data_IF_137135487698
#
_entry.id   IF_137135487698
#
_cell.length_a   1.000
_cell.length_b   1.000
_cell.length_c   1.000
_cell.angle_alpha   90.00
_cell.angle_beta   90.00
_cell.angle_gamma   90.00
#
_symmetry.space_group_name_H-M   'P 1'
#
loop_
_entity.id
_entity.type
_entity.pdbx_description
1 polymer ?
#
# COMPACT_ATOMS: atom_id res chain seq x y z
N UNK A 1 17.25 -15.27 17.87
CA UNK A 1 16.26 -15.98 17.01
C UNK A 1 16.12 -15.52 15.56
N UNK A 2 15.81 -15.75 14.59
CA UNK A 2 15.41 -14.83 13.03
C UNK A 2 14.13 -14.62 12.91
N UNK A 3 13.40 -13.72 12.57
CA UNK A 3 11.90 -13.79 12.48
C UNK A 3 11.79 -13.11 11.23
N UNK A 4 10.66 -13.05 10.33
CA UNK A 4 10.43 -12.59 8.73
C UNK A 4 9.48 -12.26 8.75
N UNK A 5 8.59 -11.21 8.26
CA UNK A 5 7.33 -10.55 7.90
C UNK A 5 7.25 -10.06 6.42
N UNK A 6 6.23 -10.17 5.82
CA UNK A 6 5.87 -9.89 4.85
C UNK A 6 5.37 -8.71 4.91
N UNK A 7 5.67 -7.77 4.02
CA UNK A 7 4.83 -6.29 4.05
C UNK A 7 4.30 -6.10 2.60
N UNK A 8 2.89 -7.05 2.16
CA UNK A 8 2.02 -6.74 1.17
C UNK A 8 2.04 -5.50 0.75
N UNK A 9 2.43 -5.33 -0.94
CA UNK A 9 1.58 -4.22 -1.69
C UNK A 9 0.23 -4.07 -1.28
N UNK A 10 -0.30 -3.16 -0.87
CA UNK A 10 -1.44 -2.63 -0.96
C UNK A 10 -2.47 -2.07 -2.10
N UNK A 11 -3.14 -2.01 -2.46
CA UNK A 11 -4.48 -1.41 -3.37
C UNK A 11 -6.06 -1.23 -2.42
N UNK A 12 -5.60 -0.21 -3.29
CA UNK A 12 -7.04 0.84 -3.64
C UNK A 12 -8.33 0.37 -4.65
N UNK A 13 -9.15 -0.80 -4.10
CA UNK A 13 -9.73 -1.30 -5.19
C UNK A 13 -10.95 -0.30 -5.77
N UNK A 14 -11.22 0.68 -4.94
CA UNK A 14 -11.82 1.83 -4.98
C UNK A 14 -11.40 3.20 -4.18
N UNK A 15 -11.74 4.44 -4.07
CA UNK A 15 -11.16 5.43 -3.34
C UNK A 15 -11.91 6.25 -3.94
N UNK A 16 -13.08 6.74 -3.36
CA UNK A 16 -14.16 8.09 -3.67
C UNK A 16 -13.72 9.18 -2.35
N UNK A 17 -13.54 10.45 -3.14
CA UNK A 17 -12.94 11.53 -1.95
C UNK A 17 -14.15 11.97 -1.39
N UNK A 18 -14.55 12.34 -0.45
CA UNK A 18 -16.14 13.02 0.74
C UNK A 18 -16.35 14.41 0.78
N UNK A 19 -14.66 14.45 1.40
CA UNK A 19 -14.44 16.00 1.42
C UNK A 19 -13.10 16.48 1.93
N UNK A 20 -12.89 17.79 2.45
CA UNK A 20 -11.48 18.03 2.87
C UNK A 20 -12.39 18.32 4.58
N UNK A 21 -11.06 17.91 5.56
CA UNK A 21 -11.94 17.40 6.89
C UNK A 21 -11.17 19.02 7.77
N UNK A 22 -11.25 19.34 8.96
CA UNK A 22 -11.17 20.74 9.60
C UNK A 22 -9.53 20.53 9.93
N UNK A 23 -8.73 18.99 10.10
CA UNK A 23 -7.49 18.55 10.27
C UNK A 23 -6.82 19.22 8.94
N UNK A 24 -7.18 19.52 7.41
CA UNK A 24 -6.23 19.15 6.67
C UNK A 24 -5.94 17.95 5.41
N UNK A 25 -6.82 17.04 6.22
CA UNK A 25 -6.69 15.55 5.67
C UNK A 25 -7.88 15.75 4.33
N UNK A 26 -8.49 14.33 4.20
CA UNK A 26 -9.56 14.09 2.87
C UNK A 26 -10.46 13.10 3.90
N UNK A 27 -11.69 13.45 3.95
CA UNK A 27 -12.70 12.16 3.90
C UNK A 27 -12.90 11.05 2.96
N UNK A 28 -12.59 10.18 2.69
CA UNK A 28 -12.60 9.17 1.90
C UNK A 28 -13.51 8.40 2.12
N UNK A 29 -13.84 6.86 1.21
CA UNK A 29 -14.51 5.74 1.11
C UNK A 29 -13.47 5.29 0.30
N UNK A 30 -13.00 3.60 0.90
CA UNK A 30 -12.23 3.35 -0.36
C UNK A 30 -12.14 1.72 0.52
N UNK A 31 -12.22 0.58 -0.60
CA UNK A 31 -11.79 -0.32 -0.54
C UNK A 31 -10.50 -1.09 -0.63
N UNK A 32 -10.11 -1.56 0.61
CA UNK A 32 -8.26 -2.23 0.26
C UNK A 32 -8.15 -3.26 0.00
N UNK A 33 -7.38 -3.44 -0.64
CA UNK A 33 -7.23 -5.37 -0.77
C UNK A 33 -5.34 -5.49 -0.86
N UNK A 34 -4.86 -6.51 -0.82
CA UNK A 34 -3.42 -6.62 -0.10
C UNK A 34 -3.37 -7.71 -0.98
N UNK A 35 -2.03 -7.80 -2.01
CA UNK A 35 -1.19 -8.70 -2.87
C UNK A 35 -0.57 -10.01 -1.96
N UNK A 36 -0.15 -10.46 -2.71
CA UNK A 36 0.49 -11.51 -2.12
C UNK A 36 1.27 -11.91 -1.53
N UNK A 37 2.10 -10.53 -2.59
CA UNK A 37 3.87 -10.34 -2.75
C UNK A 37 3.72 -8.87 -2.41
N UNK A 38 4.99 -8.56 -2.25
CA UNK A 38 4.80 -6.98 -1.62
C UNK A 38 7.03 -7.14 -0.86
N UNK A 39 7.07 -6.20 -0.01
CA UNK A 39 8.54 -6.22 0.59
C UNK A 39 8.64 -7.10 1.43
N UNK A 40 9.82 -7.32 2.05
CA UNK A 40 10.24 -8.14 3.36
C UNK A 40 11.07 -7.58 4.54
N UNK A 41 10.57 -7.87 5.48
CA UNK A 41 11.19 -7.05 6.84
C UNK A 41 11.92 -8.66 7.66
N UNK A 42 12.94 -8.58 7.49
CA UNK A 42 14.04 -9.75 8.60
C UNK A 42 14.00 -8.94 10.01
N UNK A 43 14.04 -9.54 11.10
CA UNK A 43 14.62 -8.86 12.17
C UNK A 43 15.19 -9.88 13.45
N UNK A 44 16.39 -9.74 13.94
CA UNK A 44 16.64 -10.52 15.26
C UNK A 44 16.68 -9.02 16.34
N UNK A 45 16.85 -10.07 17.77
CA UNK A 45 17.23 -9.16 18.86
C UNK A 45 18.71 -8.49 19.24
N UNK A 46 18.92 -7.46 19.68
CA UNK A 46 20.27 -6.72 19.39
C UNK A 46 20.03 -5.78 20.43
N UNK A 47 21.26 -5.11 21.01
CA UNK A 47 21.05 -4.55 22.04
C UNK A 47 20.45 -3.23 21.93
N UNK A 48 20.59 -2.56 20.83
CA UNK A 48 19.78 -1.31 19.62
C UNK A 48 18.77 -1.32 18.81
N UNK A 49 18.25 -0.56 18.34
CA UNK A 49 17.57 -0.29 17.11
C UNK A 49 18.52 -0.05 15.72
N UNK A 50 18.57 -0.82 15.26
CA UNK A 50 18.96 -0.32 13.29
C UNK A 50 18.35 -1.46 12.90
N UNK A 51 18.26 -0.50 11.20
CA UNK A 51 17.91 -1.10 10.29
C UNK A 51 18.75 -0.82 8.86
N UNK A 52 19.01 -1.85 8.04
CA UNK A 52 19.77 -2.13 6.76
C UNK A 52 18.88 -2.20 5.46
N UNK A 53 18.65 -1.60 4.84
CA UNK A 53 17.92 -1.77 3.21
C UNK A 53 18.49 -2.49 2.24
N UNK A 54 18.08 -3.34 1.56
CA UNK A 54 18.22 -3.64 0.61
C UNK A 54 17.07 -4.05 -0.62
N UNK A 55 17.88 -4.54 -1.88
CA UNK A 55 16.50 -4.95 -2.80
C UNK A 55 16.75 -3.25 -3.86
N UNK A 56 15.71 -4.11 -4.87
CA UNK A 56 16.16 -3.24 -6.29
C UNK A 56 15.69 -1.86 -6.15
N UNK A 57 14.83 -1.17 -4.70
CA UNK A 57 14.43 -0.25 -4.54
C UNK A 57 14.40 0.46 -3.61
N UNK A 58 16.15 0.30 -2.75
CA UNK A 58 16.83 0.50 -1.89
C UNK A 58 17.41 1.38 -1.59
N UNK A 59 18.00 1.89 -2.97
CA UNK A 59 18.82 3.14 -3.55
C UNK A 59 17.82 4.33 -3.32
N UNK A 60 18.54 5.27 -2.19
CA UNK A 60 18.15 6.90 -1.91
C UNK A 60 17.15 6.46 -0.87
N UNK A 61 16.54 5.91 -0.26
CA UNK A 61 16.18 5.50 0.84
C UNK A 61 17.06 5.54 2.27
N UNK A 62 16.58 6.62 3.01
CA UNK A 62 16.75 6.58 4.47
C UNK A 62 16.64 5.57 5.19
N UNK A 63 18.10 5.18 5.77
CA UNK A 63 17.74 3.96 7.03
C UNK A 63 17.65 5.07 8.30
N UNK A 64 17.82 6.18 8.49
CA UNK A 64 17.22 6.97 9.99
C UNK A 64 16.33 7.59 10.11
N UNK A 65 15.38 8.19 8.84
CA UNK A 65 14.47 8.62 8.80
C UNK A 65 13.64 7.60 7.67
N UNK A 66 13.01 6.46 8.31
CA UNK A 66 12.36 5.45 7.74
C UNK A 66 11.14 5.19 8.60
N UNK A 67 9.79 4.99 8.20
CA UNK A 67 8.48 4.63 8.98
C UNK A 67 8.85 2.93 9.45
N UNK A 68 9.67 2.53 9.11
CA UNK A 68 10.35 0.78 9.99
C UNK A 68 10.83 1.12 11.33
N UNK A 69 11.71 2.10 11.37
CA UNK A 69 12.11 2.37 12.71
C UNK A 69 11.46 3.63 13.72
N UNK A 70 10.27 4.50 13.09
CA UNK A 70 9.56 4.77 13.34
C UNK A 70 7.95 3.91 14.31
N UNK A 71 8.34 3.31 13.78
CA UNK A 71 7.17 2.11 13.99
C UNK A 71 7.96 1.13 15.17
N UNK A 72 8.84 0.81 14.97
CA UNK A 72 9.27 0.72 15.98
C UNK A 72 9.50 1.30 18.01
N UNK A 73 10.20 2.55 17.08
CA UNK A 73 10.30 3.50 18.47
C UNK A 73 9.33 3.72 19.02
N UNK A 74 8.03 3.91 18.32
CA UNK A 74 6.61 4.22 18.53
C UNK A 74 5.98 2.69 19.44
N UNK A 75 6.10 1.87 19.09
CA UNK A 75 6.05 0.39 19.90
C UNK A 75 6.77 0.18 21.08
N UNK A 76 8.37 0.27 20.96
CA UNK A 76 9.26 0.64 22.11
C UNK A 76 8.24 1.18 23.83
N UNK A 77 8.05 2.51 22.97
CA UNK A 77 8.24 3.79 23.58
C UNK A 77 6.17 3.65 24.48
N UNK A 78 5.33 2.61 23.67
CA UNK A 78 3.98 2.33 23.89
C UNK A 78 3.98 1.94 25.15
N UNK A 79 5.20 0.96 25.51
CA UNK A 79 5.19 -0.42 26.01
C UNK A 79 6.29 -0.06 27.14
N UNK A 80 6.81 1.02 26.90
CA UNK A 80 7.37 1.26 28.26
C UNK A 80 9.40 0.54 28.24
N UNK A 81 9.64 -0.31 27.45
CA UNK A 81 10.82 -1.32 27.29
C UNK A 81 12.12 -0.42 26.84
N UNK A 82 12.98 -1.02 26.64
CA UNK A 82 14.28 -0.86 26.59
C UNK A 82 14.28 -2.17 25.51
N UNK A 83 14.06 -2.85 24.63
CA UNK A 83 14.41 -3.42 23.85
C UNK A 83 15.08 -3.25 22.22
N UNK A 84 15.81 -3.44 21.94
CA UNK A 84 16.67 -3.55 20.43
C UNK A 84 16.30 -4.17 19.45
N UNK A 85 16.54 -4.06 18.32
CA UNK A 85 15.86 -4.92 16.89
C UNK A 85 17.21 -4.49 16.19
N UNK A 86 17.98 -5.69 15.41
CA UNK A 86 18.69 -5.55 14.02
C UNK A 86 17.35 -5.86 12.95
N UNK A 87 16.83 -4.68 12.33
CA UNK A 87 16.24 -5.18 10.84
C UNK A 87 16.60 -4.97 9.77
N UNK A 88 16.56 -6.22 8.82
CA UNK A 88 16.58 -6.18 7.65
C UNK A 88 15.23 -5.72 6.55
N UNK A 89 15.49 -4.70 5.98
CA UNK A 89 14.27 -4.51 5.13
C UNK A 89 14.57 -5.02 3.48
N UNK A 90 14.39 -6.30 2.77
CA UNK A 90 13.88 -6.10 1.28
C UNK A 90 13.12 -5.36 0.41
N UNK A 91 13.43 -4.36 0.07
CA UNK A 91 12.78 -3.30 -0.98
C UNK A 91 12.24 -3.88 -2.00
N UNK A 92 11.22 -4.64 -2.78
CA UNK A 92 10.83 -4.89 -3.87
C UNK A 92 9.76 -4.40 -4.76
N UNK A 93 9.12 -3.25 -3.91
CA UNK A 93 7.83 -2.23 -4.33
C UNK A 93 8.78 -1.28 -4.49
N UNK A 94 8.36 -0.43 -5.74
CA UNK A 94 8.76 1.05 -5.63
C UNK A 94 7.93 1.94 -4.62
N UNK A 95 9.29 2.95 -4.56
CA UNK A 95 8.75 3.57 -3.36
C UNK A 95 7.56 5.18 -3.85
N UNK A 96 7.25 5.56 -3.35
CA UNK A 96 6.35 6.94 -3.77
C UNK A 96 5.40 6.68 -4.73
N UNK A 97 4.24 5.18 -5.03
CA UNK A 97 3.83 4.36 -5.91
C UNK A 97 2.37 4.19 -6.07
N UNK A 98 1.72 4.88 -4.94
CA UNK A 98 0.12 4.56 -4.57
C UNK A 98 -0.24 3.03 -4.03
N UNK A 99 0.45 2.43 -3.18
CA UNK A 99 0.91 0.71 -3.24
C UNK A 99 0.93 0.72 -1.99
N UNK A 100 1.23 1.61 -1.09
CA UNK A 100 1.30 1.57 0.22
C UNK A 100 2.58 0.98 0.83
N UNK A 101 3.33 1.01 -0.05
CA UNK A 101 4.85 0.27 0.51
C UNK A 101 5.56 0.89 2.23
N UNK A 102 5.58 1.75 1.68
CA UNK A 102 6.48 2.15 3.34
C UNK A 102 5.72 2.29 4.44
N UNK A 103 4.01 2.29 4.25
CA UNK A 103 2.94 1.81 5.58
C UNK A 103 3.07 0.60 5.47
N UNK A 104 3.11 -0.37 4.47
CA UNK A 104 3.25 -1.71 4.66
C UNK A 104 4.90 -1.96 5.87
N UNK A 105 5.29 -1.82 5.24
CA UNK A 105 7.24 -2.25 5.95
C UNK A 105 7.08 -2.13 7.46
N UNK A 106 6.14 -0.56 8.12
CA UNK A 106 5.98 -0.09 8.95
C UNK A 106 5.01 -0.94 9.80
N UNK A 107 3.58 -1.53 9.50
CA UNK A 107 2.81 -2.78 9.39
C UNK A 107 3.96 -4.08 9.83
N UNK A 108 4.41 -4.07 9.03
CA UNK A 108 5.29 -5.26 8.87
C UNK A 108 6.61 -5.61 10.08
N UNK A 109 6.71 -3.90 10.19
CA UNK A 109 7.68 -3.96 11.45
C UNK A 109 6.80 -3.78 12.86
N UNK A 110 5.71 -3.50 13.26
CA UNK A 110 5.00 -3.60 14.08
C UNK A 110 4.72 -4.69 14.79
N UNK A 111 4.42 -5.73 13.43
CA UNK A 111 3.77 -7.30 13.77
C UNK A 111 4.88 -8.25 13.79
N UNK A 112 6.47 -7.98 13.67
CA UNK A 112 7.29 -8.86 13.78
C UNK A 112 7.79 -8.46 15.00
N UNK A 113 8.01 -6.97 15.53
CA UNK A 113 8.15 -6.92 16.61
C UNK A 113 7.65 -6.75 17.87
N UNK A 114 6.58 -6.90 17.74
CA UNK A 114 5.18 -7.50 18.57
C UNK A 114 5.45 -8.81 19.08
N UNK A 115 5.78 -9.83 18.23
CA UNK A 115 6.46 -11.35 18.34
C UNK A 115 7.51 -11.71 18.67
N UNK A 116 8.78 -10.47 18.52
CA UNK A 116 10.24 -10.85 18.89
C UNK A 116 10.00 -10.44 20.02
N UNK A 117 9.54 -9.19 20.80
CA UNK A 117 9.60 -8.31 22.25
C UNK A 117 8.56 -9.00 23.24
N UNK A 118 7.40 -10.36 22.68
CA UNK A 118 6.53 -10.44 23.27
C UNK A 118 5.23 -9.82 24.20
N UNK A 119 5.57 -8.71 22.99
CA UNK A 119 4.37 -7.93 23.68
C UNK A 119 3.14 -7.93 23.15
N UNK A 120 1.86 -7.18 23.90
CA UNK A 120 0.65 -7.33 23.56
C UNK A 120 0.23 -6.59 22.01
N UNK A 121 -0.29 -7.55 21.35
CA UNK A 121 -0.64 -6.90 19.74
C UNK A 121 -1.54 -5.43 19.81
N UNK A 122 -2.33 -5.80 21.24
CA UNK A 122 -2.82 -4.23 21.01
C UNK A 122 -1.73 -2.89 21.32
N UNK A 123 -0.69 -2.92 21.33
CA UNK A 123 0.12 -1.69 21.42
C UNK A 123 0.51 -1.58 19.67
N UNK A 124 0.34 -2.46 18.96
CA UNK A 124 0.71 -2.39 17.65
C UNK A 124 -0.86 -1.55 17.26
N UNK A 125 -1.79 -1.90 17.36
CA UNK A 125 -2.60 -1.43 16.60
C UNK A 125 -3.04 -0.32 17.27
N UNK A 126 -3.04 0.41 18.66
CA UNK A 126 -2.43 2.31 19.28
C UNK A 126 -1.86 2.79 18.39
N UNK A 127 -0.89 1.85 18.12
CA UNK A 127 0.18 3.22 17.36
C UNK A 127 0.50 2.88 16.12
N UNK A 128 -0.29 2.55 15.52
CA UNK A 128 -0.76 1.78 13.58
C UNK A 128 -0.98 3.82 13.56
N UNK A 129 -2.07 4.03 13.60
CA UNK A 129 -2.33 5.79 13.57
C UNK A 129 -1.46 6.69 13.08
N UNK A 130 -0.50 6.96 14.39
CA UNK A 130 0.64 7.38 14.86
C UNK A 130 1.12 7.83 13.65
N UNK A 131 1.63 6.61 13.26
CA UNK A 131 2.91 6.55 12.12
C UNK A 131 2.50 7.25 10.61
N UNK A 132 1.05 6.33 10.43
CA UNK A 132 0.67 7.07 8.99
C UNK A 132 -0.80 6.42 8.97
N UNK A 133 -1.60 7.09 7.85
CA UNK A 133 -2.63 6.70 7.64
C UNK A 133 -3.18 5.45 6.93
N UNK A 134 -2.24 4.81 6.17
CA UNK A 134 -2.39 3.51 5.58
C UNK A 134 -2.10 2.66 6.31
N UNK A 135 -1.30 2.91 7.82
CA UNK A 135 -0.78 1.95 8.46
C UNK A 135 -1.71 1.14 8.78
N UNK A 136 -2.77 1.55 9.51
CA UNK A 136 -3.92 0.23 10.35
C UNK A 136 -4.04 -0.38 9.23
N UNK A 137 -4.73 -0.12 8.32
CA UNK A 137 -5.09 -1.20 6.91
C UNK A 137 -4.03 -2.25 6.96
N UNK A 138 -2.48 -1.79 6.33
CA UNK A 138 -1.65 -2.70 6.15
C UNK A 138 -1.42 -3.61 7.67
N UNK A 139 -1.48 -3.30 8.77
CA UNK A 139 -1.06 -3.93 9.84
C UNK A 139 -2.42 -5.36 10.19
N UNK A 140 -3.36 -4.51 9.44
CA UNK A 140 -5.01 -5.59 9.52
C UNK A 140 -4.62 -6.67 8.08
N UNK A 141 -3.79 -6.14 7.17
CA UNK A 141 -3.26 -6.97 5.96
C UNK A 141 -4.69 -7.73 5.19
N UNK A 142 -5.64 -7.41 5.63
CA UNK A 142 -7.18 -8.14 5.12
C UNK A 142 -8.07 -7.35 4.11
N UNK A 143 -8.87 -7.92 3.15
CA UNK A 143 -9.84 -6.59 2.34
C UNK A 143 -10.85 -6.10 3.47
N UNK A 144 -10.77 -4.96 3.40
CA UNK A 144 -11.72 -3.76 4.42
C UNK A 144 -12.18 -2.79 3.74
N UNK A 145 -13.13 -2.25 4.14
CA UNK A 145 -13.57 -0.62 3.25
C UNK A 145 -12.77 0.24 4.91
N UNK A 146 -12.25 1.06 4.55
CA UNK A 146 -11.70 2.18 4.92
C UNK A 146 -12.70 3.51 4.38
N UNK A 147 -13.32 4.29 5.89
CA UNK A 147 -13.35 5.61 5.99
C UNK A 147 -12.83 6.53 6.79
N UNK A 148 -13.33 7.81 7.39
CA UNK A 148 -12.93 8.74 7.72
C UNK A 148 -11.90 9.34 6.65
N UNK A 149 -9.99 8.95 7.36
CA UNK A 149 -8.80 9.62 6.63
C UNK A 149 -8.79 7.85 6.38
N UNK A 150 -9.37 7.30 5.67
CA UNK A 150 -9.07 5.67 5.49
C UNK A 150 -8.43 4.85 6.46
N UNK A 151 -8.79 5.33 8.45
CA UNK A 151 -8.53 4.79 9.23
C UNK A 151 -9.50 4.23 10.06
N UNK A 152 -10.79 4.67 9.66
CA UNK A 152 -11.62 3.99 10.38
C UNK A 152 -12.04 2.68 9.12
N UNK A 153 -11.71 0.83 9.96
CA UNK A 153 -11.99 -0.05 9.17
C UNK A 153 -12.79 -1.24 9.16
N UNK A 154 -13.30 -1.51 8.24
CA UNK A 154 -14.40 -2.02 8.40
C UNK A 154 -14.16 -3.44 7.33
N UNK A 155 -13.87 -5.10 7.98
CA UNK A 155 -13.17 -6.30 6.94
C UNK A 155 -14.44 -6.23 5.84
N UNK A 156 -13.69 -6.18 4.90
CA UNK A 156 -15.17 -7.02 3.39
C UNK A 156 -15.09 -8.57 3.36
N UNK A 157 -16.07 -9.17 3.47
CA UNK A 157 -15.99 -10.46 3.22
C UNK A 157 -16.66 -10.32 1.87
N UNK A 158 -15.58 -10.23 0.83
CA UNK A 158 -16.37 -10.86 -0.38
C UNK A 158 -15.26 -11.96 -1.12
N UNK A 159 -15.60 -12.95 -1.01
CA UNK A 159 -15.13 -14.41 -1.70
C UNK A 159 -14.14 -14.06 -3.11
N UNK A 160 -14.53 -13.33 -4.09
CA UNK A 160 -14.49 -12.72 -4.88
C UNK A 160 -12.84 -11.68 -5.14
N UNK A 161 -12.64 -11.36 -4.40
CA UNK A 161 -11.16 -10.37 -3.71
C UNK A 161 -10.12 -11.60 -4.22
N UNK A 162 -10.03 -12.32 -3.18
CA UNK A 162 -8.98 -13.44 -2.37
C UNK A 162 -9.08 -14.08 -3.63
N UNK A 163 -7.57 -14.60 -4.01
CA UNK A 163 -7.05 -15.13 -5.20
C UNK A 163 -6.81 -15.05 -6.58
N UNK A 164 -7.59 -13.27 -6.90
CA UNK A 164 -8.13 -13.48 -7.77
C UNK A 164 -6.25 -12.50 -8.27
N UNK A 165 -6.11 -13.06 -9.88
CA UNK A 165 -4.99 -12.79 -10.45
C UNK A 165 -5.25 -11.00 -10.58
N UNK A 166 -4.43 -10.28 -10.47
CA UNK A 166 -3.53 -8.83 -10.84
C UNK A 166 -2.53 -8.72 -10.85
N UNK A 167 -1.88 -7.61 -12.14
CA UNK A 167 -1.01 -7.00 -12.44
C UNK A 167 -1.13 -5.67 -12.23
N UNK A 168 -0.14 -5.58 -11.37
CA UNK A 168 0.34 -4.05 -11.04
C UNK A 168 1.46 -3.43 -11.73
N UNK A 169 1.23 -2.21 -12.53
CA UNK A 169 2.16 -1.49 -13.56
C UNK A 169 2.27 -0.01 -13.18
N UNK A 170 4.04 0.54 -13.05
CA UNK A 170 4.26 1.54 -12.58
C UNK A 170 4.99 2.19 -14.15
N UNK A 171 4.29 3.63 -14.11
CA UNK A 171 5.85 3.88 -15.22
C UNK A 171 6.78 4.55 -14.87
N UNK A 172 7.15 4.65 -13.68
CA UNK A 172 8.46 4.14 -12.69
C UNK A 172 9.23 5.64 -12.73
N UNK A 173 7.84 7.06 -12.32
CA UNK A 173 7.91 8.53 -12.31
C UNK A 173 7.69 8.77 -10.56
N UNK A 174 8.14 9.74 -10.39
CA UNK A 174 7.69 10.42 -8.76
C UNK A 174 6.62 11.16 -8.75
N UNK A 175 5.11 10.78 -8.16
CA UNK A 175 4.02 11.40 -8.35
C UNK A 175 4.39 11.57 -6.65
N UNK A 176 3.57 12.88 -5.78
CA UNK A 176 3.48 13.52 -4.62
C UNK A 176 2.39 13.26 -4.29
N UNK A 177 1.53 12.26 -3.43
CA UNK A 177 0.32 11.92 -2.70
C UNK A 177 -0.11 13.68 -2.45
N UNK A 178 0.56 14.32 -1.52
CA UNK A 178 0.19 15.78 -0.86
C UNK A 178 -0.67 16.86 -2.55
N UNK A 179 0.41 16.70 -3.72
CA UNK A 179 0.75 16.95 -4.83
C UNK A 179 -1.34 16.68 -5.52
N UNK A 180 -1.36 15.25 -5.60
CA UNK A 180 -2.70 14.95 -5.89
C UNK A 180 -3.76 15.35 -5.14
N UNK A 181 -3.67 15.29 -3.99
CA UNK A 181 -4.78 15.47 -3.29
C UNK A 181 -5.07 17.22 -3.23
N UNK A 182 -4.24 17.90 -3.55
CA UNK A 182 -4.31 19.49 -3.59
C UNK A 182 -5.23 19.91 -5.27
N UNK A 183 -5.03 19.03 -6.39
CA UNK A 183 -5.39 19.04 -6.80
C UNK A 183 -6.94 18.52 -7.53
N UNK A 184 -6.89 17.71 -6.70
CA UNK A 184 -8.58 17.58 -6.40
C UNK A 184 -9.53 18.56 -6.50
N UNK A 185 -10.90 18.19 -7.25
CA UNK A 185 -11.61 19.90 -7.64
C UNK A 185 -12.66 19.95 -6.42
N UNK A 186 -12.70 19.20 -5.26
CA UNK A 186 -13.81 19.24 -4.39
C UNK A 186 -15.02 18.92 -4.09
N UNK A 187 -15.14 18.32 -5.58
CA UNK A 187 -16.79 17.64 -5.97
C UNK A 187 -16.63 16.20 -4.96
N UNK A 188 -18.28 15.83 -4.31
CA UNK A 188 -18.21 15.07 -3.64
C UNK A 188 -19.50 14.21 -4.90
N UNK A 189 -18.74 12.79 -5.09
CA UNK A 189 -19.41 12.40 -6.29
C UNK A 189 -20.22 11.01 -5.99
N UNK A 190 -20.69 11.02 -4.57
CA UNK A 190 -21.45 10.39 -4.04
C UNK A 190 -20.84 9.07 -2.93
N UNK A 191 -21.26 8.21 -2.05
CA UNK A 191 -20.68 7.03 -1.62
C UNK A 191 -20.23 5.91 -2.17
N UNK A 192 -19.27 5.27 -1.98
CA UNK A 192 -19.03 4.12 -2.51
C UNK A 192 -19.90 2.75 -1.79
N UNK A 193 -20.52 2.39 -2.94
CA UNK A 193 -21.00 1.17 -2.53
C UNK A 193 -20.96 -0.08 -3.15
N UNK A 194 -20.96 -0.48 -4.07
CA UNK A 194 -19.73 -1.28 -4.36
C UNK A 194 -18.59 -1.14 -5.37
N UNK A 195 -17.04 -1.92 -4.90
CA UNK A 195 -16.03 -1.48 -5.41
C UNK A 195 -15.96 -1.72 -6.67
N UNK A 196 -16.80 -2.93 -7.02
CA UNK A 196 -16.79 -3.02 -8.95
C UNK A 196 -16.87 -1.81 -9.92
N UNK A 197 -18.44 -1.20 -9.24
CA UNK A 197 -19.17 -0.07 -10.01
C UNK A 197 -17.80 1.23 -9.87
N UNK A 198 -17.22 1.29 -8.43
CA UNK A 198 -16.64 2.35 -8.16
C UNK A 198 -15.67 2.95 -8.64
N UNK A 199 -14.77 4.04 -8.39
CA UNK A 199 -14.02 5.09 -9.05
C UNK A 199 -12.68 5.21 -8.06
N UNK A 200 -11.68 5.83 -8.75
CA UNK A 200 -10.53 6.68 -8.30
C UNK A 200 -10.87 8.09 -8.24
N UNK A 201 -10.92 8.96 -7.23
CA UNK A 201 -11.22 9.91 -7.63
C UNK A 201 -10.12 11.13 -7.48
N UNK A 202 -9.20 10.12 -7.39
CA UNK A 202 -7.63 10.97 -7.76
C UNK A 202 -7.17 10.76 -8.54
N UNK A 203 -7.64 9.67 -9.78
CA UNK A 203 -7.22 9.10 -10.93
C UNK A 203 -7.51 10.82 -11.87
N UNK A 204 -8.21 11.45 -11.87
CA UNK A 204 -8.20 12.60 -12.73
C UNK A 204 -7.07 13.83 -12.57
N UNK A 205 -6.96 14.30 -10.95
CA UNK A 205 -5.92 15.13 -10.87
C UNK A 205 -4.18 14.61 -10.71
N UNK A 206 -4.18 13.12 -10.79
CA UNK A 206 -3.04 12.12 -10.90
C UNK A 206 -2.73 12.54 -12.60
N UNK A 207 -3.74 11.94 -13.51
CA UNK A 207 -3.31 12.48 -14.95
C UNK A 207 -2.91 13.63 -15.03
N UNK A 208 -3.53 14.75 -14.78
CA UNK A 208 -2.95 16.16 -14.87
C UNK A 208 -1.83 16.47 -14.59
N UNK A 209 -1.34 15.68 -13.82
CA UNK A 209 0.04 15.95 -13.22
C UNK A 209 1.20 15.03 -13.87
N UNK A 210 0.54 13.55 -14.12
CA UNK A 210 1.58 13.07 -14.80
C UNK A 210 0.47 12.16 -16.22
N UNK A 211 0.58 12.64 -17.12
CA UNK A 211 -0.01 12.01 -17.74
C UNK A 211 0.03 10.68 -18.59
N UNK A 212 1.31 9.98 -18.20
CA UNK A 212 1.18 8.74 -18.61
C UNK A 212 0.86 7.56 -17.81
N UNK A 213 0.34 8.30 -16.73
CA UNK A 213 -0.66 7.28 -16.29
C UNK A 213 -1.39 6.79 -16.79
N UNK A 214 -2.27 8.16 -17.78
CA UNK A 214 -3.13 7.36 -18.86
C UNK A 214 -2.69 6.40 -19.98
N UNK A 215 -1.60 6.69 -20.35
CA UNK A 215 -1.27 5.52 -21.54
C UNK A 215 -0.52 4.14 -20.70
N UNK A 216 -0.13 3.59 -19.46
CA UNK A 216 -0.71 2.55 -18.67
C UNK A 216 -2.39 2.64 -18.64
N UNK A 217 -3.23 3.08 -17.97
CA UNK A 217 -4.51 2.63 -17.92
C UNK A 217 -4.78 1.83 -19.33
N UNK A 218 -4.89 3.10 -20.66
CA UNK A 218 -5.24 2.78 -21.57
C UNK A 218 -4.33 1.30 -21.90
N UNK A 219 -3.15 0.94 -22.10
CA UNK A 219 -2.75 -0.31 -22.10
C UNK A 219 -2.78 -1.42 -21.52
N UNK A 220 -3.22 -0.93 -20.10
CA UNK A 220 -3.83 -2.01 -19.13
C UNK A 220 -5.14 -2.97 -20.13
N UNK A 221 -5.93 -1.34 -20.10
CA UNK A 221 -7.55 -1.85 -20.74
C UNK A 221 -7.79 -2.56 -22.39
N UNK A 222 -6.08 -2.86 -22.73
CA UNK A 222 -6.30 -3.33 -23.36
C UNK A 222 -6.27 -4.83 -24.09
N UNK A 223 -5.40 -4.87 -22.69
CA UNK A 223 -5.28 -6.66 -22.21
C UNK A 223 -5.97 -7.50 -22.16
N UNK A 224 -6.09 -8.65 -23.14
CA UNK A 224 -7.38 -9.55 -23.13
C UNK A 224 -7.22 -9.92 -21.31
N UNK A 225 -8.57 -10.48 -21.29
CA UNK A 225 -8.92 -11.29 -20.00
C UNK A 225 -8.81 -10.05 -18.88
N UNK A 226 -9.02 -9.10 -18.76
CA UNK A 226 -8.55 -7.77 -18.06
C UNK A 226 -10.24 -6.91 -17.89
N UNK A 227 -10.52 -7.09 -16.71
CA UNK A 227 -11.86 -7.14 -16.25
C UNK A 227 -12.31 -6.06 -15.61
N UNK A 228 -11.33 -5.23 -14.62
CA UNK A 228 -11.25 -3.85 -13.76
C UNK A 228 -9.68 -3.50 -14.23
N UNK A 229 -9.69 -2.11 -14.52
CA UNK A 229 -8.61 -1.41 -14.44
C UNK A 229 -8.64 -0.05 -13.88
N UNK A 230 -8.09 -0.15 -12.80
CA UNK A 230 -7.67 1.76 -12.24
C UNK A 230 -6.46 1.60 -11.93
N UNK A 231 -6.18 3.22 -11.08
CA UNK A 231 -5.24 3.58 -11.09
C UNK A 231 -5.16 3.23 -8.67
N UNK A 232 -4.47 2.57 -8.18
CA UNK A 232 -4.12 2.44 -6.61
C UNK A 232 -3.68 3.71 -5.99
N UNK A 233 -4.56 4.53 -5.07
CA UNK A 233 -4.54 5.49 -4.33
C UNK A 233 -4.19 6.39 -4.79
N UNK A 234 -2.97 7.57 -4.16
CA UNK A 234 -2.67 8.86 -5.89
C UNK A 234 -1.90 8.40 -6.52
N UNK A 235 -1.85 7.22 -7.24
CA UNK A 235 -0.84 6.79 -8.00
C UNK A 235 0.88 7.12 -7.94
N UNK A 236 1.80 6.54 -8.65
CA UNK A 236 1.67 6.13 -9.94
C UNK A 236 0.87 4.85 -10.53
N UNK A 237 1.27 4.04 -9.53
CA UNK A 237 0.53 2.40 -9.93
C UNK A 237 -1.04 2.25 -10.48
N UNK A 238 -0.96 1.99 -11.75
CA UNK A 238 -2.78 1.35 -12.11
C UNK A 238 -2.05 -0.21 -11.96
N UNK A 239 -3.26 -1.06 -11.71
CA UNK A 239 -3.57 -1.92 -11.34
C UNK A 239 -4.63 -2.83 -12.75
N UNK A 240 -4.55 -4.03 -12.99
CA UNK A 240 -5.93 -4.59 -13.92
C UNK A 240 -6.21 -6.16 -13.08
N UNK A 241 -7.54 -6.26 -12.66
CA UNK A 241 -7.52 -7.78 -12.36
C UNK A 241 -7.98 -8.40 -13.65
N UNK A 242 -7.49 -9.47 -13.38
CA UNK A 242 -7.87 -10.49 -14.59
C UNK A 242 -8.68 -11.75 -14.43
N UNK A 243 -9.51 -12.61 -15.61
CA UNK A 243 -10.12 -13.93 -15.45
C UNK A 243 -9.27 -15.01 -15.18
N UNK A 244 -8.22 -15.23 -15.34
CA UNK A 244 -7.16 -16.02 -15.28
C UNK A 244 -5.60 -15.58 -14.99
N UNK A 245 -5.13 -16.23 -14.19
CA UNK A 245 -3.65 -16.53 -14.18
C UNK A 245 -2.69 -16.23 -15.29
N UNK A 246 -3.25 -17.03 -16.19
CA UNK A 246 -2.91 -17.13 -17.68
C UNK A 246 -2.76 -15.96 -18.45
N UNK A 247 -4.24 -15.27 -18.48
CA UNK A 247 -4.37 -13.61 -19.19
C UNK A 247 -3.43 -12.85 -18.25
N UNK A 248 -3.27 -12.61 -17.05
CA UNK A 248 -2.53 -12.04 -16.21
C UNK A 248 -1.10 -12.22 -16.51
N UNK A 249 -0.25 -13.38 -16.74
CA UNK A 249 0.84 -13.34 -17.03
C UNK A 249 1.48 -13.05 -18.92
N UNK A 250 0.38 -13.13 -19.63
CA UNK A 250 0.56 -13.13 -21.08
C UNK A 250 0.50 -11.49 -20.96
N UNK A 251 -0.05 -10.81 -20.26
CA UNK A 251 -0.16 -9.40 -19.97
C UNK A 251 1.30 -8.96 -19.42
N UNK A 252 1.91 -9.69 -18.21
CA UNK A 252 2.95 -8.82 -17.83
C UNK A 252 4.40 -9.10 -18.58
N UNK A 253 3.98 -10.49 -19.43
CA UNK A 253 5.18 -10.82 -20.20
C UNK A 253 5.10 -9.52 -21.08
N UNK A 254 4.01 -9.21 -21.62
CA UNK A 254 3.82 -7.79 -22.88
C UNK A 254 4.36 -6.40 -22.24
N UNK A 255 4.66 -6.65 -20.78
CA UNK A 255 4.25 -5.30 -20.05
C UNK A 255 5.45 -4.20 -21.01
N UNK A 256 5.40 -3.09 -21.43
CA UNK A 256 6.91 -2.26 -21.71
C UNK A 256 7.72 -2.60 -20.76
N UNK A 257 8.96 -2.80 -21.06
CA UNK A 257 10.47 -2.61 -20.57
C UNK A 257 10.62 -1.26 -19.72
N UNK A 258 10.11 -0.10 -20.12
CA UNK A 258 10.87 0.89 -19.41
C UNK A 258 9.61 1.31 -18.04
N UNK A 259 8.45 0.05 -18.02
CA UNK A 259 7.46 0.14 -16.47
C UNK A 259 8.07 -0.76 -15.76
N UNK A 260 7.91 -0.43 -14.46
CA UNK A 260 7.76 -1.75 -13.77
C UNK A 260 6.46 -2.34 -13.31
N UNK A 261 6.52 -3.51 -13.38
CA UNK A 261 5.55 -4.64 -13.17
C UNK A 261 6.09 -5.83 -12.31
N UNK A 262 4.21 -5.86 -11.58
CA UNK A 262 4.29 -7.28 -10.53
C UNK A 262 3.08 -7.75 -10.99
N UNK A 263 3.23 -9.13 -11.30
CA UNK A 263 2.24 -10.20 -11.61
C UNK A 263 2.21 -10.58 -10.26
N UNK A 264 0.79 -10.72 -9.54
CA UNK A 264 0.50 -11.49 -7.90
C UNK A 264 -1.19 -11.93 -8.21
N UNK A 265 -1.44 -11.92 -6.88
CA UNK A 265 -3.00 -12.16 -6.95
C UNK A 265 -3.41 -11.66 -5.11
N UNK A 266 -4.17 -11.00 -5.07
CA UNK A 266 -4.92 -10.70 -4.21
C UNK A 266 -5.39 -11.51 -2.97
N UNK A 267 -5.40 -11.65 -1.95
CA UNK A 267 -5.61 -12.29 -0.81
C UNK A 267 -6.48 -12.36 0.27
#
# INVERSE_FOLDING_TARGET
MKYAEPAPAKLNLALHVRGKRPDGRHSLETIFAFCTDGDRLEAEEAGELSLSIGGPFARGLSTSDNLVLRAAGALRESVGIDAGARLHLTKNLPVASGIGGGSADAAAALRLLTRLWGVDPRHAVDVAPTIGSDVPACLLSLSARGTEAGDQLELVQDPSISGTPVLLVNPAIPLSTGSVFAAWDGIDRGPLSDWRDGRNDLEPPALQRAPVIGEVLQWLRAQPQANLVRMSGSGATCFALFDSEAGRDAAADACPSNWWHLATFLR
#
